data_IF_564401794686
#
_entry.id   IF_564401794686
#
_cell.length_a   1.000
_cell.length_b   1.000
_cell.length_c   1.000
_cell.angle_alpha   90.00
_cell.angle_beta   90.00
_cell.angle_gamma   90.00
#
_symmetry.space_group_name_H-M   'P 1'
#
loop_
_entity.id
_entity.type
_entity.pdbx_description
1 polymer ?
#
# COMPACT_ATOMS: atom_id res chain seq x y z
N UNK A 1 -35.78 29.20 30.00
CA UNK A 1 -34.69 28.57 29.07
C UNK A 1 -34.60 26.92 29.57
N UNK A 2 -34.81 26.20 28.33
CA UNK A 2 -34.95 24.90 28.76
C UNK A 2 -33.58 24.31 28.60
N UNK A 3 -33.50 22.94 29.17
CA UNK A 3 -31.86 22.72 29.45
C UNK A 3 -31.43 22.02 27.92
N UNK A 4 -30.33 21.80 27.77
CA UNK A 4 -29.70 21.60 26.60
C UNK A 4 -29.04 20.13 27.01
N UNK A 5 -30.03 18.91 26.39
CA UNK A 5 -29.71 17.60 26.98
C UNK A 5 -28.58 17.16 25.86
N UNK A 6 -27.63 16.33 26.93
CA UNK A 6 -26.37 15.94 26.62
C UNK A 6 -26.62 15.25 25.32
N UNK A 7 -26.45 15.57 24.18
CA UNK A 7 -26.61 14.67 22.99
C UNK A 7 -25.09 13.51 23.32
N UNK A 8 -26.10 12.61 24.03
CA UNK A 8 -25.22 11.04 24.08
C UNK A 8 -24.58 10.85 22.37
N UNK A 9 -23.13 10.77 22.86
CA UNK A 9 -22.36 10.71 21.50
C UNK A 9 -22.18 8.66 21.49
N UNK A 10 -22.71 8.21 22.52
CA UNK A 10 -22.80 6.42 22.52
C UNK A 10 -23.46 5.74 21.38
N UNK A 11 -23.57 6.21 20.30
CA UNK A 11 -24.08 4.52 19.61
C UNK A 11 -24.05 4.94 18.16
N UNK A 12 -22.81 5.06 17.96
CA UNK A 12 -22.64 4.55 16.27
C UNK A 12 -21.66 3.18 16.33
N UNK A 13 -22.65 2.83 15.69
CA UNK A 13 -22.45 0.71 16.04
C UNK A 13 -21.07 1.01 15.22
N UNK A 14 -19.66 0.26 15.47
CA UNK A 14 -19.04 -0.05 15.05
C UNK A 14 -19.14 -1.30 13.83
N UNK A 15 -19.03 -0.68 12.45
CA UNK A 15 -19.93 -1.53 11.44
C UNK A 15 -17.66 -2.32 11.21
N UNK A 16 -17.66 -3.38 11.88
CA UNK A 16 -16.83 -4.03 11.66
C UNK A 16 -16.78 -4.72 10.44
N UNK A 17 -16.69 -3.98 9.55
CA UNK A 17 -16.45 -3.74 7.99
C UNK A 17 -15.06 -2.79 7.46
N UNK A 18 -14.11 -3.65 7.24
CA UNK A 18 -13.07 -2.78 6.28
C UNK A 18 -13.72 -2.12 4.97
N UNK A 19 -13.44 -0.66 4.77
CA UNK A 19 -13.91 0.00 4.16
C UNK A 19 -12.92 0.48 3.00
N UNK A 20 -13.47 -0.62 1.71
CA UNK A 20 -12.28 -0.20 0.59
C UNK A 20 -12.91 1.50 0.48
N UNK A 21 -12.22 2.33 0.49
CA UNK A 21 -11.98 3.56 -0.28
C UNK A 21 -11.95 3.85 -1.66
N UNK A 22 -12.04 2.97 -2.43
CA UNK A 22 -12.07 2.84 -3.78
C UNK A 22 -12.67 4.02 -4.41
N UNK A 23 -11.19 4.75 -5.06
CA UNK A 23 -12.01 6.06 -5.86
C UNK A 23 -10.45 6.81 -6.46
N UNK A 24 -10.52 7.00 -7.84
CA UNK A 24 -9.31 7.32 -8.60
C UNK A 24 -8.17 8.47 -7.41
N UNK A 25 -9.24 9.48 -7.46
CA UNK A 25 -8.39 10.41 -6.20
C UNK A 25 -8.05 10.06 -5.20
N UNK A 26 -8.33 8.83 -4.41
CA UNK A 26 -7.78 8.28 -2.78
C UNK A 26 -6.69 7.45 -3.74
N UNK A 27 -6.28 6.98 -4.55
CA UNK A 27 -5.65 6.17 -5.02
C UNK A 27 -4.30 6.98 -5.49
N UNK A 28 -4.25 8.27 -6.03
CA UNK A 28 -3.49 8.86 -6.80
C UNK A 28 -3.35 9.90 -5.34
N UNK A 29 -4.13 10.31 -4.52
CA UNK A 29 -3.56 11.31 -3.29
C UNK A 29 -2.54 10.20 -2.41
N UNK A 30 -2.80 8.96 -2.30
CA UNK A 30 -1.52 7.97 -1.79
C UNK A 30 -0.46 8.01 -2.37
N UNK A 31 -0.58 7.54 -3.70
CA UNK A 31 0.31 7.53 -4.54
C UNK A 31 1.27 8.75 -4.50
N UNK A 32 1.14 9.84 -4.24
CA UNK A 32 1.66 11.34 -4.20
C UNK A 32 2.32 11.18 -2.82
N UNK A 33 1.71 11.29 -1.47
CA UNK A 33 2.01 11.53 -0.50
C UNK A 33 3.23 10.36 0.49
N UNK A 34 3.09 9.03 -0.55
CA UNK A 34 3.74 8.15 -0.10
C UNK A 34 5.00 8.03 -1.05
N UNK A 35 5.38 8.74 -1.84
CA UNK A 35 6.91 9.02 -2.93
C UNK A 35 6.76 7.73 -3.90
N UNK A 36 5.16 7.06 -4.50
CA UNK A 36 5.64 6.04 -5.29
C UNK A 36 5.40 6.30 -6.64
N UNK A 37 6.94 6.12 -7.53
CA UNK A 37 7.24 5.99 -8.39
C UNK A 37 5.80 5.85 -9.76
N UNK A 38 6.73 6.02 -10.88
CA UNK A 38 6.54 5.51 -12.29
C UNK A 38 6.07 4.06 -12.13
N UNK A 39 7.11 3.61 -11.69
CA UNK A 39 7.30 1.57 -12.12
C UNK A 39 5.62 1.00 -11.19
N UNK A 40 5.60 2.09 -9.97
CA UNK A 40 4.01 1.23 -9.41
C UNK A 40 3.12 2.22 -9.18
N UNK A 41 1.98 1.40 -8.69
CA UNK A 41 0.46 2.32 -8.82
C UNK A 41 0.13 1.50 -7.91
N UNK A 42 -0.83 2.40 -6.77
CA UNK A 42 -1.60 2.35 -5.90
C UNK A 42 -2.91 1.67 -6.57
N UNK A 43 -2.98 -0.05 -6.23
CA UNK A 43 -4.16 -0.90 -6.72
C UNK A 43 -5.42 -0.34 -5.77
N UNK A 44 -4.88 -0.50 -4.50
CA UNK A 44 -6.34 -0.19 -3.80
C UNK A 44 -5.84 0.36 -2.54
N UNK A 45 -6.66 1.07 -1.53
CA UNK A 45 -6.48 1.61 0.01
C UNK A 45 -7.65 1.06 0.17
N UNK A 46 -7.63 0.46 1.90
CA UNK A 46 -8.60 -0.56 2.48
C UNK A 46 -8.04 0.59 4.03
N UNK A 47 -9.71 0.76 4.27
CA UNK A 47 -9.43 1.09 6.36
C UNK A 47 -10.08 -0.01 6.78
N UNK A 48 -9.34 -0.60 7.75
CA UNK A 48 -9.92 -1.52 8.62
C UNK A 48 -10.00 -0.60 9.93
N UNK A 49 -11.02 -0.66 10.09
CA UNK A 49 -11.94 0.42 11.68
C UNK A 49 -11.21 -0.50 12.74
N UNK A 50 -11.56 -1.76 12.63
CA UNK A 50 -11.35 -2.94 13.83
C UNK A 50 -9.68 -3.19 14.67
N UNK A 51 -9.08 -2.91 13.49
CA UNK A 51 -7.66 -2.45 14.23
C UNK A 51 -6.93 -1.07 13.79
N UNK A 52 -7.47 -0.04 13.46
CA UNK A 52 -6.99 1.36 13.51
C UNK A 52 -5.44 1.51 12.23
N UNK A 53 -6.12 0.57 11.06
CA UNK A 53 -5.56 0.41 9.94
C UNK A 53 -5.71 1.25 8.89
N UNK A 54 -4.88 1.66 8.26
CA UNK A 54 -4.90 1.95 6.59
C UNK A 54 -4.07 1.12 5.71
N UNK A 55 -4.27 0.44 5.13
CA UNK A 55 -3.58 -0.54 4.14
C UNK A 55 -3.66 -0.42 2.77
N UNK A 56 -2.83 0.23 2.28
CA UNK A 56 -1.97 0.70 0.93
C UNK A 56 -1.68 -0.39 -0.16
N UNK A 57 -2.36 -1.05 -0.83
CA UNK A 57 -2.03 -2.14 -1.94
C UNK A 57 -1.73 -1.27 -2.77
N UNK A 58 -0.02 -1.71 -3.18
CA UNK A 58 0.66 -1.27 -4.13
C UNK A 58 1.08 -2.54 -5.31
N UNK A 59 0.94 -2.25 -6.33
CA UNK A 59 1.19 -3.30 -7.44
C UNK A 59 2.21 -2.68 -8.61
N UNK A 60 3.18 -2.94 -9.10
CA UNK A 60 4.25 -2.87 -10.19
C UNK A 60 3.57 -2.84 -10.98
N UNK A 61 3.63 -1.83 -12.46
CA UNK A 61 2.89 -1.52 -13.48
C UNK A 61 2.84 -2.78 -14.20
N UNK A 62 2.15 -2.68 -15.24
CA UNK A 62 2.24 -3.64 -16.44
C UNK A 62 3.19 -3.45 -17.38
N UNK A 63 4.41 -3.65 -17.68
CA UNK A 63 5.21 -3.84 -18.78
C UNK A 63 6.22 -2.67 -18.33
N UNK A 64 6.45 -3.17 -17.24
CA UNK A 64 7.98 -2.48 -16.68
C UNK A 64 9.05 -3.48 -17.19
N UNK A 65 9.97 -3.02 -17.07
CA UNK A 65 11.04 -3.96 -17.36
C UNK A 65 11.57 -4.31 -16.32
N UNK A 66 11.66 -5.82 -16.27
CA UNK A 66 12.31 -5.76 -14.70
C UNK A 66 13.92 -6.71 -14.90
N UNK A 67 14.65 -5.46 -14.26
CA UNK A 67 16.17 -5.51 -14.00
C UNK A 67 16.74 -5.81 -13.02
N UNK A 68 17.55 -6.64 -12.77
CA UNK A 68 19.01 -6.87 -11.63
C UNK A 68 19.01 -5.46 -10.83
N UNK A 69 18.80 -5.61 -9.85
CA UNK A 69 19.42 -4.39 -9.04
C UNK A 69 20.56 -4.48 -8.40
N UNK A 70 21.53 -5.52 -8.88
CA UNK A 70 22.82 -5.55 -8.41
C UNK A 70 23.96 -4.97 -9.94
N UNK A 71 23.51 -5.85 -10.96
CA UNK A 71 23.95 -5.37 -12.19
C UNK A 71 23.54 -4.49 -13.33
N UNK A 72 21.78 -4.65 -12.89
CA UNK A 72 21.36 -3.66 -14.30
C UNK A 72 20.55 -4.57 -15.46
N UNK A 73 21.30 -5.77 -15.27
CA UNK A 73 20.84 -6.70 -16.53
C UNK A 73 19.24 -6.87 -16.40
N UNK A 74 18.28 -6.35 -17.62
CA UNK A 74 17.79 -7.52 -17.73
C UNK A 74 17.15 -8.97 -17.59
N UNK A 75 16.34 -9.21 -16.73
CA UNK A 75 16.28 -10.66 -16.29
C UNK A 75 14.86 -11.15 -15.85
N UNK A 76 14.48 -12.32 -16.63
CA UNK A 76 12.73 -12.47 -16.65
C UNK A 76 12.43 -12.78 -15.06
N UNK A 77 10.78 -12.32 -14.75
CA UNK A 77 10.26 -12.33 -14.04
C UNK A 77 10.48 -14.13 -12.92
N UNK A 78 10.84 -14.30 -11.97
CA UNK A 78 10.99 -15.73 -11.22
C UNK A 78 9.55 -15.65 -10.51
N UNK A 79 9.32 -14.94 -9.81
CA UNK A 79 7.83 -15.33 -8.88
C UNK A 79 7.54 -14.18 -8.07
N UNK A 80 6.23 -13.97 -7.69
CA UNK A 80 6.23 -12.54 -6.66
C UNK A 80 5.90 -12.51 -4.45
N UNK A 81 6.31 -12.25 -4.14
CA UNK A 81 6.34 -12.32 -2.55
C UNK A 81 5.55 -10.97 -1.95
N UNK A 82 4.27 -11.38 -1.57
CA UNK A 82 3.88 -10.13 -0.71
C UNK A 82 4.63 -9.58 0.54
N UNK A 83 4.65 -8.01 0.29
CA UNK A 83 5.42 -7.90 1.56
C UNK A 83 4.73 -6.64 1.93
N UNK A 84 5.52 -6.44 3.11
CA UNK A 84 4.25 -5.35 4.09
C UNK A 84 5.26 -4.25 4.85
N UNK A 85 5.03 -3.02 4.74
CA UNK A 85 5.68 -1.66 5.16
C UNK A 85 4.90 -1.12 6.09
N UNK A 86 5.71 -0.76 7.37
CA UNK A 86 5.22 0.44 8.09
C UNK A 86 5.51 2.39 7.54
N UNK A 87 4.37 2.30 7.16
CA UNK A 87 4.79 3.99 7.04
C UNK A 87 4.31 5.43 7.96
N UNK A 88 4.76 6.52 7.83
CA UNK A 88 4.20 7.39 9.12
C UNK A 88 2.34 7.45 8.84
N UNK A 89 2.22 7.44 10.07
CA UNK A 89 0.57 7.59 9.99
C UNK A 89 -0.39 8.37 9.47
N UNK A 90 -1.76 7.87 8.64
CA UNK A 90 -2.27 9.27 7.94
C UNK A 90 -3.56 8.97 8.91
N UNK A 91 -3.35 10.37 9.50
CA UNK A 91 -4.19 10.86 10.67
C UNK A 91 -4.41 10.11 11.78
N UNK A 92 -4.95 9.63 12.61
CA UNK A 92 -5.34 8.69 13.61
C UNK A 92 -4.69 6.97 13.01
N UNK A 93 -4.97 6.78 11.91
CA UNK A 93 -5.12 5.25 11.48
C UNK A 93 -3.42 4.73 11.15
N UNK A 94 -2.73 3.77 11.80
CA UNK A 94 -1.84 3.56 11.04
C UNK A 94 -1.27 2.97 9.60
N UNK A 95 -0.50 3.20 9.26
CA UNK A 95 -0.53 3.30 7.35
C UNK A 95 1.01 1.96 7.46
N UNK A 96 -0.23 0.96 6.73
CA UNK A 96 0.49 0.12 6.21
C UNK A 96 0.39 -0.11 4.51
N UNK A 97 1.90 -0.15 4.00
CA UNK A 97 1.94 -0.27 2.64
C UNK A 97 2.20 -1.93 2.28
N UNK A 98 1.49 -2.96 1.60
CA UNK A 98 1.46 -4.00 1.18
C UNK A 98 1.79 -4.14 -0.45
N UNK A 99 2.59 -4.79 -0.86
CA UNK A 99 3.07 -5.00 -2.23
C UNK A 99 3.45 -6.56 -2.74
N UNK A 100 2.88 -6.70 -3.57
CA UNK A 100 3.51 -8.05 -4.40
C UNK A 100 4.47 -7.94 -4.83
N UNK A 101 5.81 -7.89 -4.01
CA UNK A 101 7.39 -7.87 -4.92
C UNK A 101 7.80 -8.62 -5.72
N UNK A 102 7.91 -8.53 -7.36
CA UNK A 102 8.40 -9.41 -7.93
C UNK A 102 10.26 -9.70 -7.31
N UNK A 103 10.30 -11.45 -7.58
CA UNK A 103 11.58 -11.58 -7.63
C UNK A 103 11.73 -11.86 -9.29
N UNK A 104 13.52 -11.58 -9.30
CA UNK A 104 13.82 -11.82 -10.65
C UNK A 104 15.10 -13.09 -10.85
N UNK A 105 14.92 -13.72 -11.72
CA UNK A 105 16.30 -14.91 -11.59
C UNK A 105 17.40 -13.86 -12.84
N UNK A 106 18.56 -13.08 -12.32
CA UNK A 106 19.91 -12.87 -12.57
C UNK A 106 20.46 -14.20 -12.56
N UNK A 107 21.49 -14.46 -14.12
CA UNK A 107 22.63 -15.32 -14.19
C UNK A 107 23.19 -15.11 -13.58
N UNK A 108 24.10 -14.07 -13.05
CA UNK A 108 25.27 -13.72 -11.82
C UNK A 108 25.08 -13.87 -10.39
N UNK A 109 23.52 -13.28 -10.02
CA UNK A 109 23.49 -13.22 -8.93
C UNK A 109 22.54 -13.63 -8.60
N UNK A 110 21.77 -15.01 -9.07
CA UNK A 110 20.94 -15.68 -8.75
C UNK A 110 19.23 -14.78 -8.40
N UNK A 111 18.63 -15.62 -7.45
CA UNK A 111 16.95 -14.69 -7.92
C UNK A 111 17.35 -13.65 -6.93
N UNK A 112 17.05 -13.00 -7.00
CA UNK A 112 17.13 -11.31 -6.24
C UNK A 112 15.75 -10.70 -6.58
N UNK A 113 15.46 -9.98 -5.80
CA UNK A 113 14.38 -8.82 -5.05
C UNK A 113 14.33 -7.40 -5.57
N UNK A 114 13.69 -7.17 -6.80
CA UNK A 114 13.33 -5.81 -7.42
C UNK A 114 13.47 -4.67 -6.60
N UNK A 115 14.34 -3.82 -6.59
CA UNK A 115 14.14 -2.27 -5.69
C UNK A 115 12.84 -2.04 -5.61
N UNK A 116 12.00 -1.50 -4.44
CA UNK A 116 11.43 -0.59 -4.42
C UNK A 116 11.54 0.85 -3.50
N UNK A 117 10.64 2.06 -4.09
CA UNK A 117 11.46 3.22 -3.88
C UNK A 117 11.01 3.28 -2.18
N UNK A 118 10.17 2.90 -1.95
CA UNK A 118 9.83 3.71 -0.35
C UNK A 118 10.19 2.01 0.95
N UNK A 119 11.05 1.17 0.23
CA UNK A 119 11.97 0.30 1.47
C UNK A 119 13.26 1.26 2.11
#
# INVERSE_FOLDING_TARGET
>A
FPNNSARNFDSIPNRAGNVSVAGMRTKEFYARILGIDEGWRVADVELILSTGEVQVFVEQRPKVKQECPICGVPSPGYDKRRRQWRHLDTCQYKTILVADVPRIKCKEHGVVIVKVPWA
#
